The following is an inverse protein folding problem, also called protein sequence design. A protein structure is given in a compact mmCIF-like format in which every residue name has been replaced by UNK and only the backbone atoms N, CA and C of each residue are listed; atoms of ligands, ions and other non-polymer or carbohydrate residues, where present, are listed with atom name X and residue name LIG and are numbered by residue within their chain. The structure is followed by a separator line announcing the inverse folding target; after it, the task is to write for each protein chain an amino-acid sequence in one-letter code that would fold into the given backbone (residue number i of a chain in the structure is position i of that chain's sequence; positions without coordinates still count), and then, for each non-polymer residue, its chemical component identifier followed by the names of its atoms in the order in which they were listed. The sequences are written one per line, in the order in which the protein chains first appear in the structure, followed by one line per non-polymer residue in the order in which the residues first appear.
data_IF_218099196501
#
_entry.id   IF_218099196501
#
_cell.length_a   1.000
_cell.length_b   1.000
_cell.length_c   1.000
_cell.angle_alpha   90.00
_cell.angle_beta   90.00
_cell.angle_gamma   90.00
#
_symmetry.space_group_name_H-M   'P 1'
#
loop_
_entity.id
_entity.type
_entity.pdbx_description
1 polymer ?
#
# COMPACT_ATOMS: atom_id res chain seq x y z
N UNK A 1 34.41 11.42 11.07
CA UNK A 1 33.42 12.64 9.86
C UNK A 1 32.21 12.43 9.07
N UNK A 2 31.23 13.24 10.43
CA UNK A 2 30.11 13.90 9.66
C UNK A 2 29.78 14.53 8.92
N UNK A 3 29.82 14.57 7.87
CA UNK A 3 29.62 15.77 6.88
C UNK A 3 28.20 16.33 7.11
N UNK A 4 27.98 17.58 7.65
CA UNK A 4 27.25 18.31 7.59
C UNK A 4 26.31 18.85 6.34
N UNK A 5 25.31 18.76 6.25
CA UNK A 5 24.37 18.79 5.28
C UNK A 5 24.35 20.24 4.78
N UNK A 6 25.06 20.87 3.48
CA UNK A 6 24.57 22.00 3.32
C UNK A 6 23.06 22.93 3.58
N UNK A 7 23.23 24.02 4.40
CA UNK A 7 21.90 24.28 4.53
C UNK A 7 20.79 24.61 4.30
N UNK A 8 20.95 24.76 2.63
CA UNK A 8 20.16 24.76 1.03
C UNK A 8 19.27 23.29 1.00
N UNK A 9 20.11 22.26 1.23
CA UNK A 9 19.92 20.56 0.97
C UNK A 9 18.59 20.54 2.45
N UNK A 10 18.64 20.96 3.74
CA UNK A 10 18.03 20.53 4.47
C UNK A 10 16.34 20.40 4.59
N UNK A 11 16.08 21.62 4.46
CA UNK A 11 14.15 22.08 3.80
C UNK A 11 14.08 20.88 2.60
N UNK A 12 14.53 20.84 1.43
CA UNK A 12 13.60 20.03 0.46
C UNK A 12 13.97 18.72 0.97
N UNK A 13 15.19 17.96 1.75
CA UNK A 13 14.63 16.46 2.03
C UNK A 13 13.85 16.65 3.43
N UNK A 14 13.39 17.11 4.10
CA UNK A 14 12.61 17.35 5.22
C UNK A 14 11.05 17.46 4.21
N UNK A 15 10.96 18.21 3.36
CA UNK A 15 9.69 17.99 2.50
C UNK A 15 9.90 17.06 1.86
N UNK A 16 10.90 16.97 1.17
CA UNK A 16 10.65 15.08 0.65
C UNK A 16 10.34 14.18 1.09
N UNK A 17 11.13 14.05 2.42
CA UNK A 17 10.83 13.13 3.41
C UNK A 17 8.99 13.00 3.76
N UNK A 18 8.46 14.19 4.13
CA UNK A 18 6.97 14.20 4.36
C UNK A 18 6.00 14.28 3.04
N UNK A 19 6.70 14.47 2.14
CA UNK A 19 5.74 14.03 0.73
C UNK A 19 6.05 12.32 0.42
N UNK A 20 6.96 12.18 0.51
CA UNK A 20 6.88 10.61 1.01
C UNK A 20 6.21 9.53 1.67
N UNK A 21 5.93 10.21 2.73
CA UNK A 21 5.29 10.07 4.03
C UNK A 21 3.35 9.83 3.31
N UNK A 22 3.15 11.34 2.87
CA UNK A 22 1.86 11.51 2.67
C UNK A 22 1.68 10.59 1.68
N UNK A 23 2.31 10.95 0.39
CA UNK A 23 1.72 10.05 -0.80
C UNK A 23 2.21 8.39 -0.90
N UNK A 24 3.15 8.48 -0.43
CA UNK A 24 4.05 7.27 -0.92
C UNK A 24 3.53 6.15 0.37
N UNK A 25 3.19 6.67 1.39
CA UNK A 25 2.48 5.24 2.44
C UNK A 25 1.02 5.26 1.84
N UNK A 26 0.15 5.89 1.96
CA UNK A 26 -1.41 5.43 1.00
C UNK A 26 -1.37 4.31 0.31
N UNK A 27 -0.16 4.89 -1.25
CA UNK A 27 -0.09 3.71 -1.66
C UNK A 27 0.84 2.79 -1.89
N UNK A 28 1.69 2.70 -0.83
CA UNK A 28 1.87 1.11 -0.20
C UNK A 28 0.92 0.42 0.32
N UNK A 29 0.34 1.09 0.96
CA UNK A 29 -0.87 0.27 1.46
C UNK A 29 -1.57 -0.58 0.96
N UNK A 30 -2.12 0.22 -0.16
CA UNK A 30 -2.85 -0.36 -1.41
C UNK A 30 -1.94 -1.31 -2.06
N UNK A 31 -0.68 -1.23 -2.39
CA UNK A 31 0.05 -2.05 -3.62
C UNK A 31 0.36 -3.71 -2.35
N UNK A 32 -0.11 -3.37 -1.18
CA UNK A 32 0.52 -4.51 -0.40
C UNK A 32 -0.76 -5.37 -0.32
N UNK A 33 -1.95 -4.54 0.06
CA UNK A 33 -3.00 -4.92 0.06
C UNK A 33 -3.59 -5.91 -2.15
N UNK A 34 -3.17 -5.04 -2.91
CA UNK A 34 -2.88 -5.72 -3.92
C UNK A 34 -2.41 -7.12 -4.20
N UNK A 35 -0.83 -7.39 -3.73
CA UNK A 35 0.11 -8.23 -3.52
C UNK A 35 -0.83 -9.21 -2.51
N UNK A 36 -1.03 -8.82 -1.36
CA UNK A 36 -1.88 -10.32 -0.90
C UNK A 36 -3.06 -10.87 -1.51
N UNK A 37 -3.81 -10.15 -2.26
CA UNK A 37 -4.90 -10.18 -3.04
C UNK A 37 -4.59 -11.17 -3.73
N UNK A 38 -3.71 -10.91 -4.46
CA UNK A 38 -2.87 -12.12 -5.65
C UNK A 38 -2.41 -13.28 -5.26
N UNK A 39 -1.50 -13.17 -4.08
CA UNK A 39 -1.02 -14.59 -3.53
C UNK A 39 -1.66 -15.38 -2.91
N UNK A 40 -2.79 -14.83 -2.07
CA UNK A 40 -4.29 -15.48 -1.30
C UNK A 40 -5.51 -15.31 -1.75
N UNK A 41 -5.61 -15.33 -2.80
CA UNK A 41 -7.35 -14.83 -3.95
C UNK A 41 -8.15 -15.94 -2.77
N UNK A 42 -9.27 -14.82 -2.60
CA UNK A 42 -10.97 -15.43 -1.93
C UNK A 42 -11.16 -16.15 -2.68
N UNK A 43 -11.92 -17.42 -2.24
CA UNK A 43 -13.25 -17.69 -2.83
C UNK A 43 -14.21 -17.62 -2.72
N UNK A 44 -14.58 -16.88 -3.33
CA UNK A 44 -15.99 -16.04 -3.85
C UNK A 44 -17.01 -16.73 -5.24
N UNK A 45 -18.45 -16.69 -4.57
CA UNK A 45 -19.38 -16.69 -5.54
C UNK A 45 -19.85 -15.58 -6.07
N UNK A 46 -19.91 -14.72 -6.91
CA UNK A 46 -20.20 -13.08 -7.43
C UNK A 46 -21.02 -13.72 -8.65
N UNK A 47 -21.95 -12.58 -8.14
CA UNK A 47 -23.64 -12.65 -9.21
C UNK A 47 -23.33 -11.35 -10.19
N UNK A 48 -22.61 -11.60 -11.26
CA UNK A 48 -22.91 -10.45 -12.12
C UNK A 48 -24.09 -10.70 -13.48
N UNK A 49 -24.73 -9.37 -13.85
CA UNK A 49 -25.63 -9.46 -14.41
C UNK A 49 -26.98 -10.79 -14.49
N UNK A 50 -27.42 -10.97 -13.40
CA UNK A 50 -27.90 -12.07 -13.28
C UNK A 50 -27.67 -14.07 -13.62
N UNK A 51 -25.99 -13.55 -13.57
CA UNK A 51 -25.15 -14.81 -13.57
C UNK A 51 -24.66 -15.38 -12.08
N UNK A 52 -24.70 -16.30 -11.99
CA UNK A 52 -23.87 -16.59 -10.34
C UNK A 52 -22.12 -17.41 -11.04
N UNK A 53 -21.41 -16.85 -11.29
CA UNK A 53 -19.73 -16.50 -11.30
C UNK A 53 -18.85 -17.25 -9.72
N UNK A 54 -18.24 -18.33 -9.67
CA UNK A 54 -17.58 -18.78 -8.73
C UNK A 54 -16.34 -18.99 -9.24
N UNK A 55 -15.46 -18.62 -8.06
CA UNK A 55 -14.10 -18.63 -8.53
C UNK A 55 -13.20 -18.01 -7.25
N UNK A 56 -11.96 -17.60 -7.64
CA UNK A 56 -10.92 -17.44 -6.84
C UNK A 56 -11.29 -15.58 -7.16
N UNK A 57 -11.43 -14.60 -6.36
CA UNK A 57 -10.87 -13.54 -6.33
C UNK A 57 -9.96 -12.50 -6.02
N UNK A 58 -9.25 -11.69 -6.76
CA UNK A 58 -7.58 -11.17 -6.63
C UNK A 58 -8.24 -9.77 -6.72
N UNK A 59 -7.32 -8.75 -6.80
CA UNK A 59 -7.07 -7.47 -7.29
C UNK A 59 -6.12 -7.36 -7.98
N UNK A 60 -6.77 -6.73 -9.36
CA UNK A 60 -5.21 -6.11 -10.24
C UNK A 60 -4.55 -4.97 -9.94
N UNK A 61 -3.36 -4.66 -10.09
CA UNK A 61 -2.56 -3.38 -10.09
C UNK A 61 -3.47 -2.51 -10.34
N UNK A 62 -4.41 -2.32 -11.32
CA UNK A 62 -4.76 -1.12 -11.81
C UNK A 62 -5.98 -0.78 -11.09
N UNK A 63 -6.28 -1.48 -10.08
CA UNK A 63 -7.51 -1.64 -8.61
C UNK A 63 -8.72 -2.08 -9.06
N UNK A 64 -8.77 -2.84 -10.16
CA UNK A 64 -10.18 -3.56 -11.02
C UNK A 64 -9.76 -5.01 -9.81
N UNK A 65 -10.85 -5.34 -9.84
CA UNK A 65 -11.72 -6.90 -9.40
C UNK A 65 -11.01 -8.12 -10.66
N UNK A 66 -10.65 -9.22 -9.81
CA UNK A 66 -10.27 -10.21 -11.18
C UNK A 66 -11.11 -11.45 -10.35
N UNK A 67 -11.42 -12.34 -11.44
CA UNK A 67 -12.16 -13.49 -10.69
C UNK A 67 -11.79 -15.26 -11.43
N UNK A 68 -11.18 -15.43 -11.42
CA UNK A 68 -10.82 -16.69 -11.68
C UNK A 68 -11.31 -17.94 -11.82
N UNK A 69 -11.98 -18.70 -12.35
CA UNK A 69 -12.97 -19.52 -12.70
C UNK A 69 -12.22 -21.22 -12.72
N UNK A 70 -11.11 -21.13 -13.76
CA UNK A 70 -9.75 -21.97 -14.01
C UNK A 70 -8.32 -21.69 -14.31
N UNK A 71 -7.54 -22.66 -15.12
CA UNK A 71 -6.10 -21.91 -15.29
C UNK A 71 -6.56 -21.30 -16.23
N UNK A 72 -7.59 -21.02 -17.09
CA UNK A 72 -7.05 -19.94 -18.75
C UNK A 72 -8.27 -18.99 -18.63
N UNK A 73 -9.77 -19.22 -17.28
CA UNK A 73 -10.69 -17.89 -17.81
C UNK A 73 -10.35 -17.14 -16.12
N UNK A 74 -10.22 -15.56 -17.22
CA UNK A 74 -9.82 -14.75 -15.58
C UNK A 74 -11.36 -13.65 -16.34
N UNK A 75 -12.27 -13.34 -15.46
CA UNK A 75 -13.11 -12.07 -15.45
C UNK A 75 -12.13 -11.14 -14.85
N UNK A 76 -12.68 -9.89 -15.45
CA UNK A 76 -12.17 -8.64 -14.99
C UNK A 76 -13.39 -7.60 -14.63
N UNK A 77 -13.49 -6.96 -13.71
CA UNK A 77 -14.26 -5.88 -13.52
C UNK A 77 -14.03 -4.86 -12.71
N UNK A 78 -14.23 -3.58 -13.15
CA UNK A 78 -13.95 -2.09 -12.37
C UNK A 78 -14.37 -2.08 -11.16
N UNK A 79 -13.90 -1.73 -9.70
CA UNK A 79 -14.42 -1.35 -8.81
C UNK A 79 -15.78 -0.17 -8.59
N UNK A 80 -16.11 0.53 -9.60
CA UNK A 80 -16.86 1.57 -10.19
C UNK A 80 -18.03 0.97 -10.71
N UNK A 81 -18.58 -0.25 -11.19
CA UNK A 81 -19.65 -1.29 -11.18
C UNK A 81 -20.37 -1.87 -10.25
N UNK A 82 -21.03 -0.97 -8.88
CA UNK A 82 -21.82 -1.17 -7.96
C UNK A 82 -22.61 -2.20 -8.01
N UNK A 83 -23.63 -2.53 -9.35
CA UNK A 83 -24.54 -2.92 -9.76
C UNK A 83 -24.57 -4.19 -9.62
N UNK A 84 -23.69 -4.94 -10.06
CA UNK A 84 -23.45 -6.83 -10.08
C UNK A 84 -22.56 -7.27 -9.97
N UNK A 85 -21.92 -6.90 -8.05
CA UNK A 85 -21.18 -8.17 -7.33
C UNK A 85 -21.34 -8.45 -5.81
N UNK A 86 -21.60 -9.41 -5.97
CA UNK A 86 -22.36 -9.59 -4.46
C UNK A 86 -21.54 -10.43 -4.47
N UNK A 87 -20.81 -10.36 -3.26
CA UNK A 87 -19.97 -11.09 -2.84
C UNK A 87 -20.57 -11.99 -1.84
N UNK A 88 -20.36 -13.37 -2.13
CA UNK A 88 -20.65 -14.30 -1.14
C UNK A 88 -19.63 -15.45 -0.87
N UNK A 89 -19.21 -15.24 0.47
CA UNK A 89 -17.90 -16.30 1.00
C UNK A 89 -18.25 -17.63 0.71
N UNK A 90 -17.40 -18.27 -0.31
CA UNK A 90 -17.73 -19.98 -1.19
C UNK A 90 -17.64 -20.87 -0.32
N UNK A 91 -17.60 -20.70 1.68
CA UNK A 91 -17.68 -21.57 2.18
C UNK A 91 -17.96 -20.99 4.19
N UNK A 92 -18.16 -20.28 3.76
CA UNK A 92 -18.55 -19.80 5.55
C UNK A 92 -16.75 -19.12 6.17
N UNK A 93 -15.98 -19.65 5.18
CA UNK A 93 -14.46 -19.90 5.40
C UNK A 93 -14.43 -18.16 6.21
N UNK A 94 -13.34 -17.67 6.83
CA UNK A 94 -13.62 -16.39 7.08
C UNK A 94 -12.05 -16.07 6.27
N UNK A 95 -12.15 -15.02 5.09
CA UNK A 95 -11.51 -14.33 4.32
C UNK A 95 -10.26 -14.19 4.99
N UNK A 96 -8.75 -14.76 4.67
CA UNK A 96 -7.63 -14.87 4.96
C UNK A 96 -7.46 -13.60 5.98
N UNK A 97 -7.35 -13.08 7.04
CA UNK A 97 -7.56 -11.67 7.66
C UNK A 97 -5.62 -11.53 8.14
N UNK A 98 -5.63 -12.34 7.65
CA UNK A 98 -3.93 -12.23 8.67
C UNK A 98 -3.23 -10.75 8.26
N UNK A 99 -2.44 -10.49 9.03
CA UNK A 99 -1.89 -9.45 8.19
C UNK A 99 -0.41 -10.01 7.70
N UNK A 100 -0.80 -10.50 6.42
CA UNK A 100 0.59 -11.04 5.78
C UNK A 100 1.67 -10.33 5.76
N UNK A 101 3.53 -10.49 5.91
CA UNK A 101 4.17 -9.50 5.34
C UNK A 101 4.44 -8.64 4.20
N UNK A 102 3.47 -9.36 2.91
CA UNK A 102 3.54 -8.62 1.88
C UNK A 102 2.40 -7.41 1.93
N UNK A 103 1.46 -7.37 2.90
CA UNK A 103 0.55 -6.25 3.15
C UNK A 103 1.43 -5.18 3.54
N UNK A 104 2.10 -5.35 4.62
CA UNK A 104 3.42 -4.57 5.47
C UNK A 104 4.38 -4.14 4.72
N UNK A 105 5.03 -4.79 4.42
CA UNK A 105 6.40 -5.06 3.23
C UNK A 105 6.44 -3.50 2.73
N UNK A 106 5.94 -3.44 1.52
CA UNK A 106 5.61 -1.72 1.41
C UNK A 106 5.76 -0.87 2.13
N UNK A 107 4.84 -0.69 2.93
CA UNK A 107 4.53 0.46 4.13
C UNK A 107 5.87 0.16 5.01
N UNK A 108 6.89 -0.49 5.31
CA UNK A 108 7.50 -0.65 6.00
C UNK A 108 9.12 -0.17 4.89
N UNK A 109 9.28 -0.34 3.77
CA UNK A 109 9.80 0.25 2.90
C UNK A 109 10.35 1.72 2.43
N UNK A 110 8.91 2.10 2.30
CA UNK A 110 8.38 3.08 2.07
C UNK A 110 8.48 4.36 3.53
N UNK A 111 8.35 3.87 4.65
CA UNK A 111 8.65 4.43 5.88
C UNK A 111 9.89 4.62 6.19
N UNK A 112 10.89 3.41 5.71
CA UNK A 112 12.33 3.59 6.52
C UNK A 112 12.79 4.98 5.12
N UNK A 113 12.44 4.52 3.48
CA UNK A 113 13.16 6.17 3.14
C UNK A 113 11.92 7.43 3.16
N UNK A 114 11.24 7.41 3.82
CA UNK A 114 10.36 8.71 4.46
C UNK A 114 11.71 8.86 5.67
N UNK A 115 11.66 8.24 6.56
CA UNK A 115 13.10 8.52 7.58
C UNK A 115 14.49 8.71 7.23
N UNK A 116 14.56 7.74 6.40
CA UNK A 116 15.81 8.14 5.39
C UNK A 116 16.20 9.81 5.17
N UNK A 117 15.18 10.23 4.60
CA UNK A 117 15.25 11.61 4.25
C UNK A 117 14.68 12.90 4.95
N UNK A 118 13.84 12.43 6.38
CA UNK A 118 13.40 13.01 7.10
C UNK A 118 14.23 13.29 8.43
N UNK A 119 15.14 12.43 9.06
CA UNK A 119 15.60 12.12 9.99
C UNK A 119 16.75 13.26 10.75
N UNK A 120 18.08 13.34 9.17
CA UNK A 120 19.05 13.49 9.43
C UNK A 120 18.76 15.41 9.06
N UNK A 121 17.38 15.35 8.33
CA UNK A 121 17.30 17.20 8.24
C UNK A 121 16.76 17.45 9.41
N UNK A 122 15.83 17.01 10.37
CA UNK A 122 14.75 17.71 11.48
C UNK A 122 16.23 17.36 12.84
N UNK A 123 17.25 16.35 12.82
CA UNK A 123 18.30 16.30 13.54
C UNK A 123 19.25 17.92 13.33
N UNK A 124 19.75 17.93 12.25
CA UNK A 124 20.38 19.43 12.05
C UNK A 124 19.77 20.59 12.50
N UNK A 125 18.62 20.73 12.02
CA UNK A 125 17.62 21.75 12.65
C UNK A 125 17.48 22.07 14.24
N UNK A 126 17.25 20.70 14.76
CA UNK A 126 17.21 20.55 16.38
C UNK A 126 18.54 21.11 16.97
N UNK A 127 19.84 20.98 16.56
CA UNK A 127 21.69 21.16 16.52
C UNK A 127 21.61 22.75 16.32
N UNK A 128 21.11 23.27 15.48
CA UNK A 128 21.28 24.65 14.88
C UNK A 128 20.05 25.41 16.13
N UNK A 129 18.96 24.83 16.55
CA UNK A 129 18.24 25.86 17.16
C UNK A 129 18.27 25.40 19.14
N UNK A 130 19.53 24.40 19.05
CA UNK A 130 19.57 24.16 20.84
C UNK A 130 21.09 24.65 20.96
N UNK A 131 22.01 24.21 19.61
CA UNK A 131 23.55 24.39 19.87
C UNK A 131 23.65 25.80 19.88
N UNK A 132 22.87 27.30 19.26
CA UNK A 132 22.82 28.44 19.61
C UNK A 132 22.98 28.93 21.09
N UNK A 133 22.04 27.97 21.85
CA UNK A 133 21.79 28.51 23.13
C UNK A 133 22.96 28.31 24.01
N UNK A 134 24.12 27.69 23.89
CA UNK A 134 24.92 27.40 24.48
C UNK A 134 26.32 27.88 24.13
N UNK A 135 26.17 28.77 23.70
CA UNK A 135 27.23 30.25 23.50
C UNK A 135 27.36 31.53 23.60
#
# INVERSE_FOLDING_TARGET
MTRVLPPRLILPLAAAGLCIAHFGLPHALRLGAVWESQAHPARVQVELQGRTVTGLLSRGWNGGFQVRQGPDTVMTFQAADPATVTYLPASGQPIPSGMGWRRVLPFVLVSLIALACGLPSIWQVLRRLFGSRVA
#
